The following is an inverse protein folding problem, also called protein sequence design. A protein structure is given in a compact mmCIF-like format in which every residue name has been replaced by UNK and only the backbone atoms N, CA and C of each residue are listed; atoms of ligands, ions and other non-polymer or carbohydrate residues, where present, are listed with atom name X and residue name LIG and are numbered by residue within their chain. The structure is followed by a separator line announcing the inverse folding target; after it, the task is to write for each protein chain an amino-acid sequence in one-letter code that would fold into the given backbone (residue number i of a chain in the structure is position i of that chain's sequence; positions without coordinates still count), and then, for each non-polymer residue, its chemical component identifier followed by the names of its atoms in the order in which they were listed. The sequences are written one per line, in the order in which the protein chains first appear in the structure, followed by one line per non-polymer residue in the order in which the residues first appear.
data_IF_495246898115
#
_entry.id   IF_495246898115
#
_cell.length_a   1.000
_cell.length_b   1.000
_cell.length_c   1.000
_cell.angle_alpha   90.00
_cell.angle_beta   90.00
_cell.angle_gamma   90.00
#
_symmetry.space_group_name_H-M   'P 1'
#
loop_
_entity.id
_entity.type
_entity.pdbx_description
1 polymer ?
#
# COMPACT_ATOMS: atom_id res chain seq x y z
N UNK A 1 20.70 25.17 -31.41
CA UNK A 1 21.20 25.48 -29.81
C UNK A 1 19.65 25.73 -29.34
N UNK A 2 19.15 26.99 -29.59
CA UNK A 2 17.74 27.61 -28.95
C UNK A 2 16.67 26.67 -29.36
N UNK A 3 16.66 25.51 -30.49
CA UNK A 3 15.73 24.61 -30.81
C UNK A 3 15.78 23.63 -29.97
N UNK A 4 16.90 23.06 -29.44
CA UNK A 4 17.12 21.84 -28.72
C UNK A 4 16.99 21.97 -27.44
N UNK A 5 17.00 23.28 -26.84
CA UNK A 5 17.10 24.05 -25.44
C UNK A 5 15.27 23.62 -25.16
N UNK A 6 14.63 24.33 -26.03
CA UNK A 6 13.13 24.69 -26.15
C UNK A 6 12.60 23.19 -26.17
N UNK A 7 12.71 22.43 -27.10
CA UNK A 7 12.23 20.71 -27.46
C UNK A 7 12.93 20.18 -26.10
N UNK A 8 13.91 20.15 -25.58
CA UNK A 8 13.95 19.09 -24.34
C UNK A 8 13.17 19.85 -23.05
N UNK A 9 13.55 21.07 -23.15
CA UNK A 9 12.50 22.02 -21.54
C UNK A 9 11.00 21.33 -21.93
N UNK A 10 10.38 21.70 -22.46
CA UNK A 10 9.27 21.25 -23.10
C UNK A 10 8.99 19.63 -22.40
N UNK A 11 9.14 18.51 -23.03
CA UNK A 11 9.26 17.32 -22.79
C UNK A 11 9.77 17.12 -21.29
N UNK A 12 10.56 17.69 -20.75
CA UNK A 12 10.86 17.45 -19.03
C UNK A 12 9.81 18.10 -18.47
N UNK A 13 9.17 19.39 -18.68
CA UNK A 13 8.40 19.83 -18.31
C UNK A 13 6.79 19.04 -18.38
N UNK A 14 6.51 18.48 -19.47
CA UNK A 14 5.11 17.34 -19.97
C UNK A 14 5.32 16.00 -18.96
N UNK A 15 6.60 15.65 -19.02
CA UNK A 15 6.76 13.95 -18.13
C UNK A 15 6.63 14.58 -16.34
N UNK A 16 7.27 15.71 -16.15
CA UNK A 16 7.43 15.86 -15.08
C UNK A 16 5.81 16.39 -14.40
N UNK A 17 5.12 17.23 -15.06
CA UNK A 17 3.64 17.16 -14.73
C UNK A 17 2.77 15.76 -14.60
N UNK A 18 2.60 14.95 -15.94
CA UNK A 18 2.69 13.43 -15.86
C UNK A 18 2.55 12.80 -15.31
N UNK A 19 3.95 12.91 -14.32
CA UNK A 19 4.67 11.38 -13.25
C UNK A 19 4.84 11.53 -12.48
N UNK A 20 4.99 12.61 -11.98
CA UNK A 20 5.24 13.40 -10.45
C UNK A 20 3.85 13.73 -9.44
N UNK A 21 3.75 15.14 -10.29
CA UNK A 21 2.99 16.13 -9.92
C UNK A 21 1.72 16.37 -10.99
N UNK A 22 0.82 16.53 -10.97
CA UNK A 22 -0.40 17.06 -12.26
C UNK A 22 -0.80 17.79 -11.06
N UNK A 23 -0.59 19.56 -11.09
CA UNK A 23 -1.12 20.19 -10.48
C UNK A 23 -2.59 20.74 -10.91
N UNK A 24 -3.31 20.20 -11.93
CA UNK A 24 -4.48 20.20 -13.01
C UNK A 24 -5.28 19.25 -12.13
N UNK A 25 -4.97 17.84 -11.64
CA UNK A 25 -5.54 17.02 -11.08
C UNK A 25 -6.23 17.80 -9.44
N UNK A 26 -7.28 17.74 -9.12
CA UNK A 26 -8.06 17.69 -8.04
C UNK A 26 -7.72 16.25 -7.03
N UNK A 27 -6.80 16.61 -5.83
CA UNK A 27 -6.54 15.53 -4.50
C UNK A 27 -7.25 16.45 -3.38
N UNK A 28 -7.90 15.30 -2.91
CA UNK A 28 -8.02 15.35 -1.51
C UNK A 28 -7.01 15.36 -0.88
N UNK A 29 -6.59 16.26 0.21
CA UNK A 29 -5.67 16.38 1.20
C UNK A 29 -6.10 16.05 2.46
N UNK A 30 -5.82 14.77 3.24
CA UNK A 30 -6.10 14.28 4.57
C UNK A 30 -4.95 14.72 5.62
N UNK A 31 -5.03 15.62 6.76
CA UNK A 31 -3.96 15.98 7.42
C UNK A 31 -3.91 15.05 8.90
N UNK A 32 -3.12 14.57 9.19
CA UNK A 32 -2.73 13.65 10.75
C UNK A 32 -1.81 14.34 11.11
N UNK A 33 -1.84 14.53 12.46
CA UNK A 33 -1.07 14.78 13.34
C UNK A 33 0.18 13.95 13.54
N UNK A 34 1.20 15.00 13.96
CA UNK A 34 2.57 13.97 13.49
C UNK A 34 2.95 13.08 14.56
N UNK A 35 2.18 13.40 15.83
CA UNK A 35 2.47 12.20 16.45
C UNK A 35 1.94 11.33 16.66
N UNK A 36 1.02 10.95 15.98
CA UNK A 36 0.09 9.82 15.52
C UNK A 36 0.69 9.10 14.04
N UNK A 37 1.14 10.04 12.76
CA UNK A 37 1.95 9.89 11.85
C UNK A 37 2.96 8.88 12.29
N UNK A 38 3.74 9.66 13.32
CA UNK A 38 5.31 8.60 13.52
C UNK A 38 4.71 6.91 14.91
N UNK A 39 3.99 7.21 14.87
CA UNK A 39 3.13 5.72 15.26
C UNK A 39 2.74 4.90 14.19
N UNK A 40 1.74 5.14 12.95
CA UNK A 40 1.63 4.99 12.05
C UNK A 40 2.60 4.45 11.33
N UNK A 41 3.79 4.86 11.21
CA UNK A 41 5.27 4.35 10.64
C UNK A 41 5.87 3.80 11.35
N UNK A 42 6.05 3.62 12.20
CA UNK A 42 6.99 2.62 13.13
C UNK A 42 6.52 1.38 13.68
N UNK A 43 7.08 0.12 12.80
CA UNK A 43 6.63 -1.20 12.55
C UNK A 43 7.02 -1.72 14.28
N UNK A 44 7.36 -1.36 15.35
CA UNK A 44 7.37 -1.95 16.90
C UNK A 44 5.50 -1.77 17.17
N UNK A 45 4.50 -1.05 16.67
CA UNK A 45 3.51 -0.80 16.83
C UNK A 45 2.72 -2.07 15.85
N UNK A 46 3.34 -2.21 14.93
CA UNK A 46 2.02 -3.53 14.12
C UNK A 46 1.47 -4.59 15.02
N UNK A 47 2.43 -5.36 16.30
CA UNK A 47 2.02 -6.09 16.91
C UNK A 47 0.42 -6.00 17.70
N UNK A 48 0.88 -4.84 18.30
CA UNK A 48 -0.49 -4.25 19.19
C UNK A 48 -1.38 -3.51 18.19
N UNK A 49 -1.43 -3.25 17.29
CA UNK A 49 -2.55 -2.53 16.17
C UNK A 49 -2.83 -3.58 15.45
N UNK A 50 -2.16 -5.31 15.13
CA UNK A 50 -3.13 -6.72 14.98
C UNK A 50 -3.49 -7.01 15.90
N UNK A 51 -3.62 -6.47 17.49
CA UNK A 51 -4.73 -7.05 18.32
C UNK A 51 -5.47 -6.32 18.44
N UNK A 52 -5.19 -4.46 18.49
CA UNK A 52 -6.73 -3.81 18.34
C UNK A 52 -7.62 -4.30 16.77
N UNK A 53 -6.91 -4.55 15.72
CA UNK A 53 -7.79 -5.03 14.43
C UNK A 53 -8.64 -6.22 14.88
N UNK A 54 -8.10 -7.03 15.78
CA UNK A 54 -8.70 -8.39 15.47
C UNK A 54 -9.73 -8.21 16.80
N UNK A 55 -9.59 -7.03 17.73
CA UNK A 55 -10.87 -6.69 18.62
C UNK A 55 -11.68 -5.76 18.18
N UNK A 56 -11.67 -4.69 17.18
CA UNK A 56 -12.45 -3.76 16.78
C UNK A 56 -12.94 -3.73 15.05
N UNK A 57 -12.28 -4.74 13.98
CA UNK A 57 -12.10 -4.73 13.22
C UNK A 57 -12.81 -6.07 12.63
N UNK A 58 -12.16 -6.97 12.50
CA UNK A 58 -12.38 -8.10 12.49
C UNK A 58 -13.40 -8.84 12.19
N UNK A 59 -14.59 -7.94 13.31
CA UNK A 59 -16.12 -8.55 12.84
C UNK A 59 -16.52 -8.46 11.58
N UNK A 60 -15.96 -7.50 10.95
CA UNK A 60 -16.59 -7.02 9.57
C UNK A 60 -15.62 -7.14 8.07
N UNK A 61 -14.33 -7.31 8.69
CA UNK A 61 -13.03 -6.98 7.51
C UNK A 61 -12.05 -8.11 7.57
N UNK A 62 -12.01 -8.65 6.48
CA UNK A 62 -10.69 -9.63 6.39
C UNK A 62 -9.34 -8.35 6.10
N UNK A 63 -8.05 -9.10 6.66
CA UNK A 63 -6.97 -8.87 6.23
C UNK A 63 -5.63 -10.49 5.61
N UNK A 64 -6.67 -10.82 4.40
CA UNK A 64 -6.00 -11.99 3.79
C UNK A 64 -4.70 -12.12 3.66
N UNK A 65 -3.86 -11.40 3.56
CA UNK A 65 -2.42 -11.18 3.36
C UNK A 65 -1.72 -11.84 4.74
N UNK A 66 -2.35 -11.63 5.31
CA UNK A 66 -1.74 -11.73 6.76
C UNK A 66 -2.79 -13.05 7.89
N UNK A 67 -3.55 -13.92 6.54
CA UNK A 67 -4.42 -14.49 7.09
C UNK A 67 -5.37 -13.95 8.33
N UNK A 68 -5.67 -13.17 8.28
CA UNK A 68 -6.84 -12.82 9.23
C UNK A 68 -8.31 -12.51 8.35
N UNK A 69 -9.12 -13.30 8.70
CA UNK A 69 -10.71 -13.55 8.06
C UNK A 69 -11.56 -13.01 9.29
N UNK A 70 -12.80 -12.37 8.34
CA UNK A 70 -13.98 -12.05 9.42
C UNK A 70 -13.97 -12.69 10.61
N UNK A 71 -14.34 -12.67 11.83
CA UNK A 71 -14.24 -13.15 12.77
C UNK A 71 -15.42 -14.49 12.67
N UNK A 72 -16.82 -14.68 12.07
CA UNK A 72 -17.39 -15.57 11.56
C UNK A 72 -16.51 -16.82 10.80
N UNK A 73 -15.90 -16.33 9.64
CA UNK A 73 -14.81 -17.59 8.97
C UNK A 73 -13.86 -17.59 10.14
N UNK A 74 -13.06 -16.64 11.15
CA UNK A 74 -12.12 -16.90 11.50
C UNK A 74 -12.14 -18.46 12.90
N UNK A 75 -13.98 -18.39 13.13
CA UNK A 75 -14.31 -19.10 14.17
C UNK A 75 -15.01 -20.42 13.48
N UNK A 76 -15.27 -20.52 12.11
CA UNK A 76 -15.30 -21.72 11.60
C UNK A 76 -14.27 -22.76 11.14
N UNK A 77 -14.63 -24.12 12.01
CA UNK A 77 -13.45 -25.39 11.60
C UNK A 77 -13.18 -25.23 10.06
N UNK A 78 -13.65 -25.25 9.58
CA UNK A 78 -13.34 -25.15 7.83
C UNK A 78 -12.19 -24.38 7.81
N UNK A 79 -11.90 -23.51 8.03
CA UNK A 79 -10.79 -22.63 7.70
C UNK A 79 -9.20 -23.31 8.51
N UNK A 80 -9.44 -24.25 9.43
CA UNK A 80 -8.13 -24.47 9.95
C UNK A 80 -7.75 -25.89 8.61
N UNK A 81 -8.69 -26.69 8.31
CA UNK A 81 -8.84 -27.88 7.23
C UNK A 81 -8.09 -26.79 5.70
N UNK A 82 -8.44 -25.76 5.25
CA UNK A 82 -8.13 -25.00 4.13
C UNK A 82 -6.76 -24.52 4.27
N UNK A 83 -6.35 -24.27 5.32
CA UNK A 83 -5.16 -23.09 5.38
C UNK A 83 -4.04 -24.26 5.63
N UNK A 84 -4.76 -25.80 5.79
CA UNK A 84 -3.47 -26.99 5.87
C UNK A 84 -3.34 -27.11 3.65
N UNK A 85 -4.77 -27.37 3.09
CA UNK A 85 -4.67 -27.32 2.04
C UNK A 85 -3.82 -26.52 0.94
N UNK A 86 -4.64 -25.10 1.28
CA UNK A 86 -3.66 -24.05 0.34
C UNK A 86 -2.92 -23.02 1.20
N UNK A 87 -2.43 -23.39 2.35
CA UNK A 87 -1.66 -22.34 3.13
C UNK A 87 -2.28 -21.14 4.02
N UNK A 88 -1.59 -20.58 4.49
CA UNK A 88 -2.14 -19.74 5.94
C UNK A 88 -2.96 -18.82 4.87
N UNK A 89 -3.03 -18.05 3.74
CA UNK A 89 -3.81 -17.53 2.62
C UNK A 89 -4.47 -17.89 1.80
N UNK A 90 -5.49 -18.31 1.67
CA UNK A 90 -7.00 -18.87 1.25
C UNK A 90 -6.62 -17.88 -0.10
N UNK A 91 -6.77 -18.97 -1.73
CA UNK A 91 -6.62 -17.97 -2.76
C UNK A 91 -8.54 -17.45 -2.54
N UNK A 92 -8.76 -15.93 -3.45
CA UNK A 92 -9.61 -15.45 -3.00
C UNK A 92 -11.12 -16.18 -3.63
N UNK A 93 -11.21 -17.19 -4.71
CA UNK A 93 -12.28 -18.03 -5.35
C UNK A 93 -12.67 -19.21 -3.87
N UNK A 94 -11.62 -19.96 -3.79
CA UNK A 94 -12.05 -20.77 -2.03
C UNK A 94 -12.44 -20.05 -1.38
N UNK A 95 -12.06 -18.68 -1.01
CA UNK A 95 -12.37 -17.81 0.65
C UNK A 95 -13.83 -17.29 0.23
N UNK A 96 -14.33 -16.76 -0.62
CA UNK A 96 -15.59 -16.58 -1.14
C UNK A 96 -16.34 -17.92 -1.22
N UNK A 97 -16.50 -18.56 -2.33
CA UNK A 97 -17.12 -19.62 -2.47
C UNK A 97 -17.50 -20.81 -1.25
N UNK A 98 -16.34 -20.95 -0.42
CA UNK A 98 -16.75 -21.71 0.64
C UNK A 98 -16.81 -20.82 2.16
N UNK A 99 -17.18 -19.39 2.37
CA UNK A 99 -18.25 -18.62 3.26
C UNK A 99 -18.63 -17.91 2.39
N UNK A 100 -19.39 -17.96 1.37
CA UNK A 100 -20.65 -17.59 1.08
C UNK A 100 -21.68 -16.97 1.94
N UNK A 101 -21.90 -17.93 2.63
CA UNK A 101 -22.79 -17.41 3.76
C UNK A 101 -22.29 -16.50 4.96
N UNK A 102 -21.87 -16.68 5.32
CA UNK A 102 -20.69 -15.35 6.03
C UNK A 102 -20.86 -14.02 5.63
N UNK A 103 -20.25 -14.30 4.37
CA UNK A 103 -20.02 -13.03 3.44
C UNK A 103 -21.92 -12.29 2.93
N UNK A 104 -22.24 -13.26 2.42
CA UNK A 104 -23.89 -12.97 2.43
C UNK A 104 -25.11 -12.54 3.54
N UNK A 105 -24.25 -12.93 4.50
CA UNK A 105 -25.06 -11.96 5.69
C UNK A 105 -24.24 -10.90 6.48
N UNK A 106 -22.58 -10.47 6.23
CA UNK A 106 -22.61 -9.18 5.80
C UNK A 106 -23.68 -8.08 4.87
N UNK A 107 -23.00 -8.65 3.95
CA UNK A 107 -23.90 -8.23 2.98
C UNK A 107 -25.46 -7.60 3.17
N UNK A 108 -26.18 -8.55 3.47
CA UNK A 108 -27.50 -8.06 3.69
C UNK A 108 -27.28 -7.21 4.85
N UNK A 109 -26.41 -7.09 6.28
CA UNK A 109 -26.46 -6.22 6.90
C UNK A 109 -26.07 -4.85 6.82
N UNK A 110 -24.74 -4.66 5.64
CA UNK A 110 -24.31 -3.61 5.04
C UNK A 110 -24.48 -2.79 3.44
N UNK A 111 -25.81 -4.03 3.07
CA UNK A 111 -25.78 -3.51 1.87
C UNK A 111 -24.80 -4.36 0.46
N UNK A 112 -23.09 -4.17 0.91
CA UNK A 112 -22.45 -4.69 0.16
C UNK A 112 -21.25 -5.66 1.21
N UNK A 113 -20.82 -6.58 0.78
CA UNK A 113 -19.58 -6.84 1.65
C UNK A 113 -18.38 -6.04 2.24
N UNK A 114 -18.02 -5.75 3.20
CA UNK A 114 -17.02 -5.47 3.82
C UNK A 114 -16.07 -5.41 2.95
N UNK A 115 -14.91 -4.99 2.10
CA UNK A 115 -14.20 -4.94 1.19
C UNK A 115 -12.99 -5.69 2.62
N UNK A 116 -11.82 -6.47 1.71
CA UNK A 116 -10.47 -6.93 2.22
C UNK A 116 -9.70 -5.23 2.36
N UNK A 117 -8.95 -5.36 3.27
CA UNK A 117 -7.73 -4.53 3.95
C UNK A 117 -6.50 -5.01 3.27
N UNK A 118 -6.17 -6.06 2.97
CA UNK A 118 -4.86 -6.27 2.55
C UNK A 118 -3.73 -5.67 2.26
N UNK A 119 -4.10 -4.48 1.27
CA UNK A 119 -3.58 -3.74 0.29
C UNK A 119 -4.24 -2.32 0.85
N UNK A 120 -4.91 -1.73 1.45
CA UNK A 120 -5.63 -0.67 1.44
C UNK A 120 -5.25 0.58 1.83
N UNK A 121 -3.96 0.10 2.66
CA UNK A 121 -2.63 1.22 2.82
C UNK A 121 -1.96 1.66 1.68
N UNK A 122 -1.95 0.64 0.81
CA UNK A 122 -1.03 1.13 -0.52
C UNK A 122 -2.26 1.97 -1.49
N UNK A 123 -3.10 1.94 -1.60
CA UNK A 123 -4.37 2.80 -1.83
C UNK A 123 -4.91 3.80 -1.56
N UNK A 124 -4.71 4.09 -0.17
CA UNK A 124 -5.34 4.98 0.59
C UNK A 124 -4.57 6.03 1.43
N UNK A 125 -3.38 5.35 1.56
CA UNK A 125 -2.16 6.06 2.21
C UNK A 125 -2.48 6.37 3.99
N UNK A 126 -1.64 6.84 4.68
CA UNK A 126 -2.08 7.01 6.44
C UNK A 126 -3.07 7.96 6.41
N UNK A 127 -2.74 8.66 6.24
CA UNK A 127 -3.46 10.06 6.20
C UNK A 127 -5.20 9.95 6.30
N UNK A 128 -5.62 9.61 4.99
CA UNK A 128 -6.64 9.57 4.33
C UNK A 128 -7.69 7.93 5.58
N UNK A 129 -6.84 7.08 5.83
CA UNK A 129 -7.08 5.58 6.73
C UNK A 129 -7.39 6.37 8.26
N UNK A 130 -6.63 7.20 8.45
CA UNK A 130 -6.82 7.99 9.99
C UNK A 130 -8.00 8.61 10.20
N UNK A 131 -8.21 9.71 9.27
CA UNK A 131 -9.46 10.55 9.12
C UNK A 131 -10.82 9.32 9.19
N UNK A 132 -10.89 8.57 7.80
CA UNK A 132 -12.09 7.61 7.81
C UNK A 132 -12.26 6.59 8.74
N UNK A 133 -10.86 5.88 9.41
CA UNK A 133 -11.66 4.91 10.71
C UNK A 133 -11.72 5.78 12.07
N UNK A 134 -11.26 6.76 12.36
CA UNK A 134 -12.17 7.77 13.61
C UNK A 134 -13.27 8.09 12.88
N UNK A 135 -13.83 9.31 11.72
CA UNK A 135 -15.07 9.64 11.41
C UNK A 135 -15.84 9.05 9.98
N UNK A 136 -15.92 7.68 9.54
CA UNK A 136 -16.12 7.22 8.47
C UNK A 136 -17.28 7.99 7.67
N UNK A 137 -18.03 8.49 8.43
CA UNK A 137 -19.31 9.50 8.10
C UNK A 137 -18.74 11.44 7.63
N UNK A 138 -17.41 11.44 7.99
CA UNK A 138 -17.09 13.18 7.45
C UNK A 138 -16.35 12.93 6.10
N UNK A 139 -15.69 11.49 5.43
CA UNK A 139 -14.73 11.15 4.52
C UNK A 139 -15.14 10.75 3.95
N UNK A 140 -16.46 9.92 4.23
CA UNK A 140 -17.76 9.35 3.02
C UNK A 140 -18.61 9.32 3.19
N UNK A 141 -19.40 10.30 3.13
CA UNK A 141 -21.01 10.49 3.65
C UNK A 141 -21.68 9.33 2.86
N UNK A 142 -22.56 8.46 3.79
CA UNK A 142 -23.64 7.54 3.75
C UNK A 142 -23.03 6.11 3.58
N UNK A 143 -21.60 6.13 4.04
CA UNK A 143 -21.11 5.13 4.37
C UNK A 143 -21.84 4.03 5.07
N UNK A 144 -21.83 2.99 5.24
CA UNK A 144 -22.26 1.96 6.11
C UNK A 144 -21.28 1.44 7.38
N UNK A 145 -20.18 1.64 6.79
CA UNK A 145 -19.07 1.34 8.13
C UNK A 145 -19.79 2.23 9.60
N UNK A 146 -19.56 2.02 10.49
CA UNK A 146 -19.82 2.49 11.31
C UNK A 146 -18.75 3.66 11.98
N UNK A 147 -18.87 4.42 13.16
CA UNK A 147 -17.86 4.48 14.01
C UNK A 147 -16.61 4.11 14.90
N UNK A 148 -16.51 2.98 14.79
CA UNK A 148 -15.74 1.78 15.16
C UNK A 148 -14.49 2.67 16.64
N UNK A 149 -13.85 3.63 16.25
CA UNK A 149 -12.25 4.23 17.08
C UNK A 149 -12.88 5.49 17.06
N UNK A 150 -13.70 6.16 16.86
CA UNK A 150 -14.31 7.63 17.11
C UNK A 150 -13.66 7.88 18.04
N UNK A 151 -12.67 9.32 18.75
CA UNK A 151 -12.34 9.33 19.85
C UNK A 151 -10.87 8.93 20.32
N UNK A 152 -10.70 8.13 19.93
CA UNK A 152 -9.14 6.89 19.70
C UNK A 152 -8.18 7.13 18.32
N UNK A 153 -7.44 8.63 18.54
CA UNK A 153 -6.57 8.53 17.44
C UNK A 153 -5.48 7.35 17.94
N UNK A 154 -4.68 7.28 19.08
CA UNK A 154 -3.52 6.57 18.98
C UNK A 154 -3.74 5.06 18.84
N UNK A 155 -4.34 4.78 19.14
CA UNK A 155 -5.28 3.26 18.45
C UNK A 155 -5.03 3.32 17.27
N UNK A 156 -5.96 3.89 16.69
CA UNK A 156 -6.07 4.19 14.75
C UNK A 156 -5.07 4.12 14.46
N UNK A 157 -4.03 5.01 14.64
CA UNK A 157 -2.55 5.05 14.41
C UNK A 157 -1.52 3.71 14.30
N UNK A 158 -1.64 2.75 15.74
CA UNK A 158 -1.50 1.40 15.25
C UNK A 158 -2.16 0.89 14.65
N UNK A 159 -3.08 0.25 14.72
CA UNK A 159 -4.16 -0.52 13.35
C UNK A 159 -3.23 0.20 12.02
N UNK A 160 -3.24 1.54 11.79
CA UNK A 160 -2.42 1.94 10.39
C UNK A 160 -1.31 1.30 10.44
N UNK A 161 -0.47 1.36 11.36
CA UNK A 161 1.16 0.99 11.37
C UNK A 161 0.59 -1.05 11.50
N UNK A 162 -0.38 -1.31 11.73
CA UNK A 162 -0.60 -3.15 11.57
C UNK A 162 -0.92 -2.99 9.63
N UNK A 163 -1.84 -2.46 9.63
CA UNK A 163 -1.86 -2.19 7.73
C UNK A 163 -0.91 -2.17 6.78
N UNK A 164 0.06 -1.23 7.36
CA UNK A 164 1.24 -0.97 6.76
C UNK A 164 2.14 -2.04 6.66
N UNK A 165 2.49 -2.53 7.86
CA UNK A 165 3.14 -3.75 7.98
C UNK A 165 2.88 -5.18 6.73
N UNK A 166 1.48 -5.30 6.79
CA UNK A 166 1.09 -5.78 5.94
C UNK A 166 1.22 -5.83 4.81
N UNK A 167 1.51 -4.30 4.40
CA UNK A 167 1.05 -3.77 2.66
C UNK A 167 2.92 -3.44 2.16
N UNK A 168 3.49 -3.30 2.75
CA UNK A 168 4.74 -2.59 2.43
C UNK A 168 5.98 -3.95 3.46
N UNK A 169 7.43 -4.22 2.65
CA UNK A 169 8.22 -5.23 3.19
C UNK A 169 8.71 -4.41 4.59
N UNK A 170 9.27 -5.01 5.22
CA UNK A 170 10.02 -4.89 6.70
C UNK A 170 11.35 -3.63 6.61
N UNK A 171 11.59 -2.50 7.44
CA UNK A 171 12.56 -1.76 7.33
C UNK A 171 14.08 -2.23 6.42
N UNK A 172 14.21 -3.62 6.94
CA UNK A 172 15.90 -4.49 6.49
C UNK A 172 15.57 -4.26 5.00
N UNK A 173 14.11 -4.96 4.76
CA UNK A 173 14.34 -5.79 2.93
C UNK A 173 14.32 -3.76 2.15
N UNK A 174 13.28 -3.07 2.98
CA UNK A 174 13.23 -1.61 2.06
C UNK A 174 14.81 -0.89 2.17
N UNK A 175 15.52 -1.18 3.15
CA UNK A 175 17.15 -0.29 2.96
C UNK A 175 17.81 -1.00 1.86
N UNK A 176 17.65 -2.41 1.93
CA UNK A 176 18.22 -3.41 0.83
C UNK A 176 17.89 -3.32 -0.23
N UNK A 177 16.72 -3.02 -0.75
CA UNK A 177 15.99 -2.67 -1.98
C UNK A 177 16.66 -0.81 -2.73
N UNK A 178 16.98 -0.27 -1.34
CA UNK A 178 17.08 1.25 -1.89
C UNK A 178 18.82 1.16 -2.40
N UNK A 179 19.80 0.19 -1.27
CA UNK A 179 20.91 -0.19 -2.01
C UNK A 179 21.15 -0.42 -3.10
N UNK A 180 20.55 -2.00 -3.50
CA UNK A 180 20.64 -2.31 -4.97
C UNK A 180 20.05 -1.33 -5.89
N UNK A 181 18.95 -0.34 -5.92
CA UNK A 181 18.60 0.66 -6.52
C UNK A 181 19.84 1.18 -6.90
N UNK A 182 20.09 2.20 -5.98
CA UNK A 182 21.43 3.02 -6.09
C UNK A 182 22.75 2.24 -6.79
N UNK A 183 23.37 1.40 -6.49
CA UNK A 183 23.90 0.51 -7.12
C UNK A 183 24.07 0.06 -8.01
N UNK A 184 22.71 -0.66 -8.98
CA UNK A 184 22.35 -0.57 -10.30
C UNK A 184 22.20 0.32 -10.91
N UNK A 185 22.10 1.61 -10.85
CA UNK A 185 22.10 3.11 -11.01
C UNK A 185 23.31 3.67 -11.41
N UNK A 186 24.18 3.60 -10.30
CA UNK A 186 25.75 4.07 -10.56
C UNK A 186 26.34 2.93 -11.63
N UNK A 187 25.88 1.94 -11.59
CA UNK A 187 26.71 0.70 -12.44
C UNK A 187 26.08 0.56 -13.99
N UNK A 188 24.77 1.02 -14.12
CA UNK A 188 24.30 1.66 -15.23
C UNK A 188 25.01 2.98 -16.00
N UNK A 189 24.83 3.56 -15.39
CA UNK A 189 25.95 5.25 -15.55
C UNK A 189 27.08 4.67 -16.30
N UNK A 190 28.11 4.23 -15.21
CA UNK A 190 29.14 3.86 -15.19
C UNK A 190 29.46 2.49 -17.06
N UNK A 191 28.70 2.10 -16.86
CA UNK A 191 28.82 0.95 -17.92
C UNK A 191 28.75 1.93 -19.30
N UNK A 192 27.67 3.00 -19.33
CA UNK A 192 27.19 4.02 -20.30
C UNK A 192 28.44 4.61 -20.58
N UNK A 193 29.40 5.22 -19.55
CA UNK A 193 30.58 6.14 -19.80
C UNK A 193 31.18 4.76 -20.53
N UNK A 194 31.62 4.20 -19.64
CA UNK A 194 32.85 3.00 -20.87
C UNK A 194 32.66 2.79 -22.23
N UNK A 195 31.34 2.32 -22.41
CA UNK A 195 30.66 2.63 -23.64
C UNK A 195 30.92 3.62 -24.71
N UNK A 196 30.46 4.41 -24.37
CA UNK A 196 30.93 5.73 -24.96
C UNK A 196 32.52 6.39 -25.22
N UNK A 197 33.53 5.88 -24.00
CA UNK A 197 34.82 6.26 -24.42
C UNK A 197 35.35 5.04 -25.44
N UNK A 198 34.53 4.30 -25.19
CA UNK A 198 35.20 2.76 -25.89
C UNK A 198 34.88 2.90 -27.79
N UNK A 199 33.54 3.44 -27.97
CA UNK A 199 32.96 3.48 -28.62
C UNK A 199 34.29 4.89 -29.63
N UNK A 200 34.17 5.74 -29.13
CA UNK A 200 35.30 7.27 -29.45
C UNK A 200 36.55 6.42 -29.76
N UNK A 201 36.97 5.56 -28.86
CA UNK A 201 38.23 4.44 -29.35
C UNK A 201 38.12 3.90 -30.56
N UNK A 202 37.01 3.19 -30.78
CA UNK A 202 37.07 2.20 -32.37
C UNK A 202 36.70 3.23 -33.27
N UNK A 203 36.05 4.12 -33.03
CA UNK A 203 36.08 4.94 -34.61
C UNK A 203 36.99 5.68 -34.61
N UNK A 204 37.98 6.83 -34.18
CA UNK A 204 39.46 6.93 -34.09
C UNK A 204 40.21 5.69 -34.68
N UNK A 205 40.41 4.31 -34.79
CA UNK A 205 41.09 3.63 -35.09
C UNK A 205 40.48 2.76 -36.45
N UNK A 206 39.18 3.18 -36.55
CA UNK A 206 38.71 3.40 -38.15
C UNK A 206 38.83 4.45 -38.97
N UNK A 207 39.45 5.16 -39.10
CA UNK A 207 39.37 6.44 -39.46
C UNK A 207 38.28 7.29 -39.64
N UNK A 208 37.07 7.11 -39.19
CA UNK A 208 35.70 7.66 -38.79
C UNK A 208 35.05 8.80 -38.03
N UNK A 209 36.60 9.58 -37.50
CA UNK A 209 36.45 10.80 -36.05
C UNK A 209 38.04 11.32 -36.52
#
# INVERSE_FOLDING_TARGET
MIRTVFLTAITLVFFAIIWFENPFAPHEEYSMPAQYAKIADDVKYAKEGKELFLQNCNSCHSVRYDGVYVASVQSNPLLGQLQKEYGKVLPRDIYESVFMNDLNALKESFGKVPPDLSTIYLVKGKEYLFNFILEPQKVLPGTTMPPVMTGRPEETAKIIAYLKSVSEPPPQEKAKRVVMGVATIGYLILMGVLLYVWRGRLLKKMGLH
#
